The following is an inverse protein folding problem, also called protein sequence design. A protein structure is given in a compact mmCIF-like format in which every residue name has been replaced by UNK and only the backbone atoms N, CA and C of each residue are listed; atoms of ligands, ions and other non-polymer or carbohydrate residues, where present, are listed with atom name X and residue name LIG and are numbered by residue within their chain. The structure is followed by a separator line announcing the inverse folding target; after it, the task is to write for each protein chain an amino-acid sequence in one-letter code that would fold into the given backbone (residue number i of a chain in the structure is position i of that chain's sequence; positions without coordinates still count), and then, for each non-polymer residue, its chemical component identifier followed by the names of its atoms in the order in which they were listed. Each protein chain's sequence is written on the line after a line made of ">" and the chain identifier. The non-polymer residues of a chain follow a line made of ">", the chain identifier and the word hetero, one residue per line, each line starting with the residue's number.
data_IF_028534513109
#
_entry.id   IF_028534513109
#
_cell.length_a   1.000
_cell.length_b   1.000
_cell.length_c   1.000
_cell.angle_alpha   90.00
_cell.angle_beta   90.00
_cell.angle_gamma   90.00
#
_symmetry.space_group_name_H-M   'P 1'
#
loop_
_entity.id
_entity.type
_entity.pdbx_description
1 polymer ?
#
# COMPACT_ATOMS: atom_id res chain seq x y z
N UNK A 1 -35.41 15.98 5.94
CA UNK A 1 -33.90 16.02 6.74
C UNK A 1 -34.50 14.30 7.05
N UNK A 2 -33.53 13.00 6.86
CA UNK A 2 -33.56 11.79 7.65
C UNK A 2 -32.24 11.49 8.00
N UNK A 3 -31.92 11.44 9.60
CA UNK A 3 -30.81 11.08 9.83
C UNK A 3 -30.60 9.27 9.76
N UNK A 4 -29.72 9.53 8.76
CA UNK A 4 -29.45 7.72 9.19
C UNK A 4 -28.49 7.52 10.39
N UNK A 5 -28.91 7.21 11.35
CA UNK A 5 -28.12 7.37 12.77
C UNK A 5 -27.43 6.01 12.11
N UNK A 6 -28.14 4.58 11.82
CA UNK A 6 -27.58 3.72 11.96
C UNK A 6 -26.84 3.04 10.63
N UNK A 7 -25.77 3.95 9.92
CA UNK A 7 -24.87 3.59 9.04
C UNK A 7 -23.28 2.86 9.89
N UNK A 8 -23.39 1.80 9.20
CA UNK A 8 -22.20 0.73 9.48
C UNK A 8 -20.87 1.20 8.04
N UNK A 9 -20.78 2.89 7.69
CA UNK A 9 -20.55 2.93 6.09
C UNK A 9 -19.06 2.08 6.07
N UNK A 10 -18.88 1.46 5.04
CA UNK A 10 -17.69 0.83 4.20
C UNK A 10 -17.29 1.52 3.69
N UNK A 11 -15.80 1.51 3.17
CA UNK A 11 -15.17 1.83 1.79
C UNK A 11 -13.94 1.43 1.66
N UNK A 12 -13.68 1.29 0.37
CA UNK A 12 -12.22 0.78 0.36
C UNK A 12 -11.61 1.66 -1.03
N UNK A 13 -10.63 1.38 -1.01
CA UNK A 13 -9.86 2.04 -2.44
C UNK A 13 -8.71 0.84 -2.48
N UNK A 14 -8.40 0.77 -3.88
CA UNK A 14 -7.28 -0.38 -3.78
C UNK A 14 -6.64 0.72 -5.90
N UNK A 15 -5.14 0.40 -4.93
CA UNK A 15 -4.04 0.80 -6.42
C UNK A 15 -3.42 -0.71 -6.76
N UNK A 16 -3.13 -1.08 -8.31
CA UNK A 16 -2.73 -2.19 -8.69
C UNK A 16 -1.56 -1.32 -9.78
N UNK A 17 -0.50 -2.21 -9.79
CA UNK A 17 0.73 -2.08 -10.59
C UNK A 17 0.70 -3.18 -11.05
N UNK A 18 0.92 -3.74 -12.45
CA UNK A 18 0.52 -4.81 -13.17
C UNK A 18 2.53 -5.50 -13.21
N UNK A 19 3.02 -4.21 -13.64
CA UNK A 19 5.02 -4.64 -13.51
C UNK A 19 5.11 -3.46 -13.63
N UNK A 20 5.91 -3.05 -12.94
CA UNK A 20 7.47 -1.79 -13.30
C UNK A 20 8.75 -2.80 -13.59
N UNK A 21 9.54 -1.99 -14.89
CA UNK A 21 10.49 -2.49 -14.82
C UNK A 21 12.06 -1.43 -15.01
N UNK A 22 13.18 -1.46 -13.92
CA UNK A 22 13.86 0.17 -13.61
C UNK A 22 15.26 -0.75 -14.19
N UNK A 23 15.79 0.09 -14.48
CA UNK A 23 17.31 0.15 -14.70
C UNK A 23 17.51 -1.27 -15.84
N UNK A 24 17.02 -1.27 -16.63
CA UNK A 24 17.03 -2.25 -17.56
C UNK A 24 16.69 -3.45 -17.04
N UNK A 25 16.27 -4.16 -16.21
CA UNK A 25 15.92 -5.14 -15.82
C UNK A 25 16.26 -5.42 -14.74
N UNK A 26 16.99 -4.94 -14.09
CA UNK A 26 17.82 -4.73 -13.09
C UNK A 26 17.03 -5.05 -11.91
N UNK A 27 15.74 -3.99 -11.81
CA UNK A 27 14.87 -4.30 -11.16
C UNK A 27 13.42 -4.45 -11.73
N UNK A 28 13.12 -5.69 -11.49
CA UNK A 28 11.61 -6.12 -12.26
C UNK A 28 10.31 -6.62 -11.16
N UNK A 29 9.74 -5.83 -10.54
CA UNK A 29 8.57 -5.85 -9.62
C UNK A 29 7.27 -6.30 -10.40
N UNK A 30 6.41 -7.46 -10.13
CA UNK A 30 5.14 -7.83 -10.58
C UNK A 30 3.44 -7.93 -9.68
N UNK A 31 2.93 -7.78 -10.29
CA UNK A 31 1.85 -7.77 -9.30
C UNK A 31 1.42 -7.23 -8.00
N UNK A 32 1.59 -6.37 -7.84
CA UNK A 32 1.61 -5.20 -6.36
C UNK A 32 0.07 -4.33 -6.73
N UNK A 33 -0.26 -5.15 -5.09
CA UNK A 33 -1.75 -4.98 -5.33
C UNK A 33 -1.67 -3.67 -3.79
N UNK A 34 -2.23 -2.89 -3.52
CA UNK A 34 -2.60 -2.19 -2.17
C UNK A 34 -4.29 -2.10 -2.22
N UNK A 35 -4.34 -2.40 -1.27
CA UNK A 35 -5.79 -2.06 -0.70
C UNK A 35 -6.15 -1.50 0.71
N UNK A 36 -6.56 -0.73 0.97
CA UNK A 36 -7.24 0.34 2.38
C UNK A 36 -8.63 -0.15 2.22
N UNK A 37 -8.90 -0.14 3.73
CA UNK A 37 -10.45 -1.06 3.70
C UNK A 37 -10.61 -0.06 5.19
N UNK A 38 -12.09 0.84 4.90
CA UNK A 38 -12.15 1.51 6.11
C UNK A 38 -14.01 1.05 6.62
N UNK A 39 -13.94 0.32 7.74
CA UNK A 39 -15.64 -0.14 8.18
C UNK A 39 -15.74 1.35 9.19
N UNK A 40 -17.07 2.07 9.11
CA UNK A 40 -17.08 2.68 10.65
C UNK A 40 -17.90 1.71 11.48
N UNK A 41 -18.03 2.03 12.91
CA UNK A 41 -18.92 0.93 13.97
C UNK A 41 -19.01 1.99 15.49
N UNK A 42 -20.16 2.69 15.19
CA UNK A 42 -20.83 3.55 15.87
C UNK A 42 -19.72 4.93 15.47
N UNK A 43 -18.99 5.11 16.18
CA UNK A 43 -18.06 6.52 16.29
C UNK A 43 -16.71 6.13 16.02
N UNK A 44 -16.12 4.83 15.88
CA UNK A 44 -14.82 4.43 15.45
C UNK A 44 -14.65 3.87 13.93
N UNK A 45 -13.56 4.07 13.63
CA UNK A 45 -13.52 3.69 12.12
C UNK A 45 -12.18 2.55 12.51
N UNK A 46 -12.90 1.33 12.09
CA UNK A 46 -12.20 -0.17 12.17
C UNK A 46 -11.35 0.28 10.70
N UNK A 47 -9.93 -0.43 10.69
CA UNK A 47 -9.20 -0.17 9.76
C UNK A 47 -8.46 -0.98 9.26
N UNK A 48 -7.71 -1.97 7.88
CA UNK A 48 -6.98 -2.36 7.40
C UNK A 48 -6.84 -2.78 6.38
N UNK A 49 -5.53 -3.57 5.85
CA UNK A 49 -4.75 -3.78 4.79
C UNK A 49 -5.23 -5.42 3.78
N UNK A 50 -6.10 -5.87 4.49
CA UNK A 50 -6.87 -7.36 3.74
C UNK A 50 -6.86 -6.99 2.04
N UNK A 51 -6.12 -8.11 1.52
CA UNK A 51 -6.30 -7.88 0.28
C UNK A 51 -4.83 -7.15 -0.59
N UNK A 52 -3.44 -6.53 0.01
CA UNK A 52 -2.95 -5.84 0.08
C UNK A 52 -1.49 -7.19 -0.11
N UNK A 53 -0.76 -7.09 -1.80
CA UNK A 53 -0.17 -8.29 -2.35
C UNK A 53 0.95 -7.48 -2.89
N UNK A 54 2.20 -8.70 -3.10
CA UNK A 54 3.30 -8.59 -3.59
C UNK A 54 3.46 -9.70 -4.55
N UNK A 55 3.37 -10.30 -5.38
CA UNK A 55 3.38 -10.95 -6.07
C UNK A 55 4.80 -11.11 -6.21
N UNK A 56 5.85 -11.03 -6.80
CA UNK A 56 7.20 -11.05 -7.65
C UNK A 56 7.88 -10.28 -7.77
N UNK A 57 9.06 -10.21 -7.30
CA UNK A 57 10.41 -8.98 -7.59
C UNK A 57 11.05 -9.51 -7.64
N UNK A 58 12.08 -9.64 -8.62
CA UNK A 58 13.10 -10.08 -9.06
C UNK A 58 14.35 -8.78 -8.89
N UNK A 59 15.41 -8.80 -8.36
CA UNK A 59 16.93 -8.44 -8.70
C UNK A 59 17.40 -9.56 -9.60
N UNK A 60 18.53 -8.36 -10.58
CA UNK A 60 19.06 -9.19 -11.18
C UNK A 60 18.47 -10.40 -12.18
N UNK A 61 17.36 -10.79 -12.44
CA UNK A 61 16.84 -11.73 -12.40
C UNK A 61 16.79 -12.90 -11.71
N UNK A 62 16.79 -12.56 -10.40
CA UNK A 62 17.11 -13.88 -8.96
C UNK A 62 15.57 -13.37 -8.46
N UNK A 63 14.47 -13.88 -7.80
CA UNK A 63 13.55 -13.63 -7.06
C UNK A 63 14.48 -13.58 -5.72
N UNK A 64 13.10 -12.80 -5.42
CA UNK A 64 13.71 -11.93 -3.65
C UNK A 64 12.18 -12.05 -2.94
N UNK A 65 12.26 -13.00 -1.79
CA UNK A 65 11.50 -12.42 -1.08
C UNK A 65 11.05 -11.49 -0.38
N UNK A 66 9.94 -10.96 -0.60
CA UNK A 66 9.70 -9.60 -0.13
C UNK A 66 8.67 -9.97 0.77
N UNK A 67 8.30 -10.77 1.95
CA UNK A 67 7.77 -10.97 2.51
C UNK A 67 7.70 -10.30 3.96
N UNK A 68 6.86 -9.81 4.36
CA UNK A 68 6.64 -9.28 5.67
C UNK A 68 6.76 -7.71 5.78
N UNK A 69 7.08 -7.07 6.55
CA UNK A 69 7.13 -5.34 6.88
C UNK A 69 8.78 -5.17 6.37
N UNK A 70 9.58 -5.93 6.26
CA UNK A 70 11.27 -5.73 6.52
C UNK A 70 11.42 -5.28 5.54
N UNK A 71 12.69 -4.04 5.79
CA UNK A 71 12.96 -3.01 4.60
C UNK A 71 14.18 -3.86 4.26
N UNK A 72 14.77 -4.04 2.42
CA UNK A 72 15.23 -5.28 1.94
C UNK A 72 16.34 -4.03 1.11
N UNK A 73 17.34 -4.44 1.48
CA UNK A 73 18.44 -3.31 0.74
C UNK A 73 18.90 -3.82 -0.30
N UNK A 74 19.36 -3.35 -1.48
CA UNK A 74 19.77 -4.69 -2.83
C UNK A 74 21.27 -3.56 -3.03
N UNK A 75 22.41 -3.34 -1.96
CA UNK A 75 23.31 -2.99 -1.75
C UNK A 75 23.22 -0.86 -2.18
N UNK A 76 23.56 -0.61 -3.31
CA UNK A 76 23.79 0.66 -3.38
C UNK A 76 22.52 1.32 -4.38
N UNK A 77 22.24 0.06 -5.14
CA UNK A 77 21.16 0.09 -6.57
C UNK A 77 20.18 0.22 -6.13
N UNK A 78 19.14 -0.41 -4.34
CA UNK A 78 17.78 0.23 -4.63
C UNK A 78 17.97 -0.04 -2.74
N UNK A 79 16.22 -0.03 -2.40
CA UNK A 79 15.53 -0.25 -1.08
C UNK A 79 14.67 -0.38 -1.33
N UNK A 80 13.54 -1.71 -0.66
CA UNK A 80 12.46 -2.09 -0.97
C UNK A 80 12.22 -2.02 0.45
N UNK A 81 10.79 -1.13 0.33
CA UNK A 81 9.97 -1.06 1.62
C UNK A 81 8.54 -1.41 1.11
N UNK A 82 7.92 -3.31 1.93
CA UNK A 82 6.94 -3.50 1.57
C UNK A 82 5.95 -2.78 2.49
N UNK A 83 4.76 -2.87 2.41
CA UNK A 83 3.77 -2.78 3.20
C UNK A 83 3.90 -1.88 4.14
N UNK A 84 4.20 -0.44 3.75
CA UNK A 84 4.30 0.67 4.25
C UNK A 84 2.54 1.04 4.28
N UNK A 85 2.43 1.24 5.78
CA UNK A 85 0.88 1.91 6.64
C UNK A 85 0.68 2.84 7.35
N UNK A 86 0.29 3.64 6.88
CA UNK A 86 -0.41 5.17 7.91
C UNK A 86 -1.81 4.66 7.93
N UNK A 87 -2.16 4.83 9.45
CA UNK A 87 -3.84 5.00 9.95
C UNK A 87 -3.82 6.48 10.92
N UNK A 88 -5.02 6.81 9.95
CA UNK A 88 -5.45 8.23 10.96
C UNK A 88 -6.65 7.90 11.48
N UNK A 89 -7.04 8.91 12.26
CA UNK A 89 -8.34 8.86 13.08
C UNK A 89 -9.50 7.97 12.05
N UNK A 90 -10.05 8.48 10.87
CA UNK A 90 -10.76 7.60 10.25
C UNK A 90 -10.61 7.39 9.43
N UNK A 91 -9.47 7.25 8.66
CA UNK A 91 -8.86 6.72 7.17
C UNK A 91 -7.43 5.78 7.35
N UNK A 92 -7.29 5.24 6.32
CA UNK A 92 -6.01 4.42 6.28
C UNK A 92 -5.31 4.51 4.91
N UNK A 93 -4.00 4.68 4.52
CA UNK A 93 -2.99 5.04 3.78
C UNK A 93 -2.48 3.72 3.58
N UNK A 94 -2.00 2.53 2.30
CA UNK A 94 -1.25 2.04 2.51
C UNK A 94 -0.22 2.21 1.39
N UNK A 95 0.85 1.75 1.13
CA UNK A 95 2.04 1.43 -0.30
C UNK A 95 1.96 0.10 0.04
N UNK A 96 1.91 -0.77 -1.16
CA UNK A 96 2.36 -2.42 -1.01
C UNK A 96 3.95 -2.49 -1.13
N UNK A 97 4.41 -1.44 -2.21
CA UNK A 97 5.94 -1.41 -2.22
C UNK A 97 5.95 -0.49 -2.29
N UNK A 98 7.06 0.24 -1.59
CA UNK A 98 8.24 1.29 -1.89
C UNK A 98 9.27 1.34 -2.51
N UNK A 99 9.74 1.58 -3.57
CA UNK A 99 11.14 1.61 -4.29
C UNK A 99 11.51 2.73 -4.15
N UNK A 100 12.77 2.60 -3.63
CA UNK A 100 13.87 3.63 -3.67
C UNK A 100 15.15 3.44 -4.36
N UNK A 101 14.98 4.50 -5.55
CA UNK A 101 16.66 3.91 -6.23
C UNK A 101 17.68 5.05 -5.66
N UNK A 102 19.00 4.02 -6.31
CA UNK A 102 20.01 4.77 -5.96
C UNK A 102 20.22 6.46 -4.84
N UNK A 103 20.42 5.41 -3.80
CA UNK A 103 20.78 6.55 -2.46
C UNK A 103 19.61 7.00 -2.11
N UNK A 104 18.45 7.26 -2.90
CA UNK A 104 17.14 7.97 -2.40
C UNK A 104 16.87 9.09 -3.71
N UNK A 105 17.35 9.28 -4.36
CA UNK A 105 17.00 10.09 -5.54
C UNK A 105 15.78 9.57 -5.92
N UNK A 106 15.07 8.79 -6.18
CA UNK A 106 14.02 8.27 -6.70
C UNK A 106 13.31 7.30 -5.95
N UNK A 107 11.66 7.98 -5.88
CA UNK A 107 11.05 7.24 -5.21
C UNK A 107 9.71 6.90 -5.78
N UNK A 108 9.14 5.38 -5.58
CA UNK A 108 8.18 4.92 -6.53
C UNK A 108 7.40 3.81 -5.37
N UNK A 109 6.11 4.87 -5.24
CA UNK A 109 5.35 3.76 -4.35
C UNK A 109 4.05 3.29 -5.17
N UNK A 110 4.53 2.28 -5.09
CA UNK A 110 3.72 1.08 -6.16
C UNK A 110 2.23 0.39 -5.06
N UNK A 111 1.17 0.21 -5.53
CA UNK A 111 -0.41 0.00 -4.80
C UNK A 111 -0.08 0.75 -3.86
N UNK A 112 -0.65 2.41 -4.21
CA UNK A 112 -0.61 3.01 -3.53
C UNK A 112 -2.39 3.39 -3.80
N UNK A 113 -2.80 3.00 -2.11
CA UNK A 113 -4.32 3.54 -1.87
C UNK A 113 -4.59 4.04 -0.60
N UNK A 114 -5.69 4.78 -0.93
CA UNK A 114 -5.67 5.64 0.59
C UNK A 114 -7.27 6.45 0.42
N UNK A 115 -8.25 5.65 1.50
CA UNK A 115 -9.80 5.68 2.06
C UNK A 115 -9.64 6.52 3.75
N UNK A 116 -10.53 7.68 3.54
CA UNK A 116 -11.04 7.91 4.64
C UNK A 116 -13.08 7.85 4.96
N UNK A 117 -13.68 7.90 5.70
CA UNK A 117 -14.94 8.05 5.72
C UNK A 117 -15.14 9.14 6.99
N UNK A 118 -15.54 9.97 6.64
CA UNK A 118 -16.33 11.24 7.73
C UNK A 118 -17.50 10.91 8.42
N UNK A 119 -17.45 10.88 9.89
CA UNK A 119 -18.98 10.95 10.39
C UNK A 119 -19.98 11.58 10.00
N UNK A 120 -21.27 11.51 9.81
CA UNK A 120 -22.17 12.62 9.68
C UNK A 120 -21.99 13.24 10.67
N UNK A 121 -21.75 14.75 10.38
CA UNK A 121 -22.12 15.58 11.70
C UNK A 121 -21.12 16.46 12.57
N UNK A 122 -19.96 16.04 11.64
CA UNK A 122 -18.78 16.98 11.59
C UNK A 122 -18.07 17.87 10.77
#
# INVERSE_FOLDING_TARGET
>A
RGVVRNGNPTAFERGKVGRLNVLDGTIVVRGVVGKANVKLVGNKARKNVKGTTITEVLFNGRLINVSGNDTIKLGSVATLQPRIVKRTKYGIEVTALRVTLLNRSVELNLGHAKVAIRPSGL
#
